data_IF_081591778479
#
_entry.id   IF_081591778479
#
_cell.length_a   1.000
_cell.length_b   1.000
_cell.length_c   1.000
_cell.angle_alpha   90.00
_cell.angle_beta   90.00
_cell.angle_gamma   90.00
#
_symmetry.space_group_name_H-M   'P 1'
#
loop_
_entity.id
_entity.type
_entity.pdbx_description
1 polymer ?
#
# COMPACT_ATOMS: atom_id res chain seq x y z
N UNK A 1 -12.14 -20.48 -31.89
CA UNK A 1 -12.34 -19.34 -31.50
C UNK A 1 -11.84 -18.43 -31.52
N UNK A 2 -12.66 -17.09 -32.56
CA UNK A 2 -11.93 -16.09 -32.68
C UNK A 2 -11.65 -15.08 -31.25
N UNK A 3 -10.40 -14.09 -30.76
CA UNK A 3 -10.23 -13.58 -29.89
C UNK A 3 -11.76 -12.59 -29.38
N UNK A 4 -12.07 -11.78 -30.27
CA UNK A 4 -13.21 -10.96 -30.08
C UNK A 4 -14.42 -11.71 -29.40
N UNK A 5 -14.71 -12.91 -29.99
CA UNK A 5 -15.81 -14.01 -29.62
C UNK A 5 -15.52 -14.03 -27.81
N UNK A 6 -14.16 -14.47 -27.27
CA UNK A 6 -13.95 -14.82 -25.91
C UNK A 6 -13.87 -13.32 -25.26
N UNK A 7 -13.47 -12.35 -25.46
CA UNK A 7 -13.68 -11.37 -25.29
C UNK A 7 -14.77 -11.04 -24.70
N UNK A 8 -15.93 -11.12 -25.63
CA UNK A 8 -17.16 -10.90 -25.83
C UNK A 8 -17.97 -11.72 -24.25
N UNK A 9 -17.40 -13.38 -24.50
CA UNK A 9 -18.29 -13.69 -23.70
C UNK A 9 -17.53 -13.74 -22.27
N UNK A 10 -16.07 -13.05 -22.09
CA UNK A 10 -15.22 -12.36 -20.76
C UNK A 10 -16.15 -11.52 -19.94
N UNK A 11 -16.04 -10.60 -21.12
CA UNK A 11 -16.67 -9.02 -20.90
C UNK A 11 -15.57 -8.32 -20.86
N UNK A 12 -15.70 -6.42 -20.60
CA UNK A 12 -14.81 -5.48 -20.01
C UNK A 12 -14.94 -5.66 -18.52
N UNK A 13 -14.11 -4.67 -17.91
CA UNK A 13 -13.85 -4.43 -16.30
C UNK A 13 -15.23 -4.28 -15.49
N UNK A 14 -15.38 -4.12 -15.30
CA UNK A 14 -16.15 -4.11 -13.85
C UNK A 14 -15.87 -3.22 -12.75
N UNK A 15 -16.33 -2.55 -11.92
CA UNK A 15 -15.98 -2.35 -10.60
C UNK A 15 -15.76 -3.25 -9.84
N UNK A 16 -16.66 -4.59 -9.69
CA UNK A 16 -16.62 -5.54 -8.89
C UNK A 16 -15.42 -6.24 -9.29
N UNK A 17 -14.41 -6.08 -9.85
CA UNK A 17 -13.69 -7.16 -10.54
C UNK A 17 -12.25 -7.24 -9.65
N UNK A 18 -12.41 -6.49 -8.60
CA UNK A 18 -11.01 -6.45 -7.77
C UNK A 18 -11.14 -7.80 -7.11
N UNK A 19 -12.18 -7.63 -6.86
CA UNK A 19 -12.64 -9.24 -5.81
C UNK A 19 -12.83 -10.97 -6.53
N UNK A 20 -11.57 -11.78 -6.00
CA UNK A 20 -11.26 -12.73 -6.95
C UNK A 20 -12.36 -13.94 -6.23
N UNK A 21 -13.83 -13.77 -6.21
CA UNK A 21 -14.41 -14.68 -6.01
C UNK A 21 -14.63 -15.72 -7.15
N UNK A 22 -14.02 -16.74 -7.15
CA UNK A 22 -14.46 -18.12 -8.09
C UNK A 22 -15.73 -18.82 -7.67
N UNK A 23 -16.02 -19.19 -7.11
CA UNK A 23 -18.04 -19.42 -6.90
C UNK A 23 -18.62 -18.44 -8.00
N UNK A 24 -18.39 -17.37 -7.91
CA UNK A 24 -19.39 -16.38 -8.38
C UNK A 24 -18.53 -16.35 -10.30
N UNK A 25 -17.52 -16.39 -10.71
CA UNK A 25 -17.13 -16.57 -11.49
C UNK A 25 -16.56 -17.62 -12.37
N UNK A 26 -16.77 -18.81 -11.63
CA UNK A 26 -17.59 -20.27 -12.32
C UNK A 26 -18.58 -20.33 -12.97
N UNK A 27 -19.75 -19.65 -11.53
CA UNK A 27 -21.41 -19.69 -12.17
C UNK A 27 -21.47 -18.92 -12.91
N UNK A 28 -20.81 -17.74 -13.23
CA UNK A 28 -20.77 -17.09 -14.34
C UNK A 28 -20.45 -17.48 -16.09
N UNK A 29 -19.40 -17.84 -15.99
CA UNK A 29 -18.82 -18.40 -16.86
C UNK A 29 -19.48 -20.09 -17.06
N UNK A 30 -19.93 -20.63 -16.25
CA UNK A 30 -20.37 -22.34 -16.64
C UNK A 30 -21.07 -22.67 -17.87
N UNK A 31 -22.46 -21.53 -17.98
CA UNK A 31 -22.86 -21.78 -19.34
C UNK A 31 -22.45 -21.46 -20.56
N UNK A 32 -21.62 -19.88 -20.62
CA UNK A 32 -20.90 -19.50 -22.01
C UNK A 32 -19.43 -20.37 -22.37
N UNK A 33 -18.42 -20.63 -21.24
CA UNK A 33 -17.08 -20.90 -21.05
C UNK A 33 -17.42 -21.79 -20.01
N UNK A 34 -17.39 -23.27 -20.67
CA UNK A 34 -17.57 -24.45 -19.61
C UNK A 34 -16.26 -24.87 -19.11
N UNK A 35 -15.29 -24.97 -20.76
CA UNK A 35 -14.39 -25.26 -20.58
C UNK A 35 -13.02 -24.25 -19.46
N UNK A 36 -13.25 -23.30 -19.67
CA UNK A 36 -13.16 -21.90 -18.62
C UNK A 36 -13.23 -22.38 -17.27
N UNK A 37 -15.05 -22.54 -17.07
CA UNK A 37 -15.33 -22.94 -15.64
C UNK A 37 -14.57 -24.09 -15.33
N UNK A 38 -14.34 -24.90 -16.27
CA UNK A 38 -13.56 -26.14 -15.31
C UNK A 38 -12.08 -26.29 -15.02
N UNK A 39 -11.75 -25.14 -15.89
CA UNK A 39 -10.16 -24.99 -15.23
C UNK A 39 -9.98 -24.23 -14.24
N UNK A 40 -11.22 -23.16 -13.55
CA UNK A 40 -11.06 -22.45 -12.82
C UNK A 40 -11.51 -23.00 -11.04
N UNK A 41 -11.98 -24.43 -11.10
CA UNK A 41 -12.66 -25.55 -10.58
C UNK A 41 -11.47 -26.51 -9.84
N UNK A 42 -10.20 -26.48 -10.00
CA UNK A 42 -9.24 -27.13 -9.47
C UNK A 42 -8.86 -26.81 -8.27
N UNK A 43 -8.56 -28.05 -7.22
CA UNK A 43 -8.01 -28.28 -6.18
C UNK A 43 -6.91 -26.84 -5.94
N UNK A 44 -5.96 -26.81 -6.86
CA UNK A 44 -5.05 -25.87 -6.69
C UNK A 44 -5.77 -24.17 -7.05
N UNK A 45 -6.41 -24.34 -7.79
CA UNK A 45 -6.92 -23.00 -7.79
C UNK A 45 -7.98 -22.25 -6.41
N UNK A 46 -8.89 -23.41 -6.15
CA UNK A 46 -9.43 -23.07 -5.29
C UNK A 46 -8.20 -22.80 -3.90
N UNK A 47 -7.21 -23.70 -3.63
CA UNK A 47 -6.84 -23.18 -2.63
C UNK A 47 -5.28 -22.23 -2.80
N UNK A 48 -5.81 -21.32 -4.02
CA UNK A 48 -5.18 -20.51 -4.25
C UNK A 48 -5.87 -19.46 -3.97
N UNK A 49 -6.82 -19.54 -4.28
CA UNK A 49 -7.64 -18.15 -3.86
C UNK A 49 -8.34 -18.62 -2.39
N UNK A 50 -8.15 -19.32 -2.21
CA UNK A 50 -8.89 -19.36 -0.61
C UNK A 50 -7.13 -18.85 0.45
N UNK A 51 -6.31 -19.04 0.29
CA UNK A 51 -4.78 -18.61 0.62
C UNK A 51 -5.26 -16.92 0.06
N UNK A 52 -5.13 -16.12 -0.89
CA UNK A 52 -5.02 -15.15 -1.34
C UNK A 52 -6.33 -14.60 -0.21
N UNK A 53 -7.67 -14.83 -0.29
CA UNK A 53 -8.55 -13.92 0.64
C UNK A 53 -7.97 -14.12 1.82
N UNK A 54 -7.29 -14.86 2.73
CA UNK A 54 -7.12 -14.60 3.58
C UNK A 54 -5.67 -14.61 4.14
N UNK A 55 -4.71 -14.37 3.42
CA UNK A 55 -3.62 -13.23 3.08
C UNK A 55 -4.01 -11.88 2.96
N UNK A 56 -4.41 -11.75 2.12
CA UNK A 56 -5.49 -10.24 1.62
C UNK A 56 -5.79 -9.56 2.74
N UNK A 57 -6.95 -10.15 3.67
CA UNK A 57 -7.39 -9.76 5.25
C UNK A 57 -6.82 -9.60 6.31
N UNK A 58 -5.42 -10.65 6.17
CA UNK A 58 -4.38 -10.18 6.92
C UNK A 58 -4.19 -8.96 6.40
N UNK A 59 -3.60 -8.79 5.79
CA UNK A 59 -2.66 -7.63 5.16
C UNK A 59 -3.31 -6.11 5.58
N UNK A 60 -4.70 -6.24 5.10
CA UNK A 60 -5.67 -5.35 5.42
C UNK A 60 -5.77 -4.91 7.13
N UNK A 61 -5.77 -5.70 7.52
CA UNK A 61 -5.76 -5.90 9.71
C UNK A 61 -4.67 -5.02 9.22
N UNK A 62 -2.89 -5.64 9.18
CA UNK A 62 -1.86 -5.19 9.29
C UNK A 62 -1.94 -3.49 8.41
N UNK A 63 -2.54 -3.41 7.93
CA UNK A 63 -1.97 -1.80 7.20
C UNK A 63 -2.80 -1.52 8.18
N UNK A 64 -3.83 -1.03 8.80
CA UNK A 64 -4.53 -0.72 10.04
C UNK A 64 -3.73 -0.23 10.97
N UNK A 65 -3.16 -1.37 11.42
CA UNK A 65 -2.60 -1.48 12.63
C UNK A 65 -1.45 -0.16 12.21
N UNK A 66 -0.65 -0.44 11.41
CA UNK A 66 0.33 0.12 11.05
C UNK A 66 0.28 1.92 10.75
N UNK A 67 -1.11 1.67 9.95
CA UNK A 67 -1.63 3.47 9.78
C UNK A 67 -2.06 3.99 11.22
N UNK A 68 -2.72 3.62 12.45
CA UNK A 68 -3.15 4.16 13.44
C UNK A 68 -1.90 4.22 14.39
N UNK A 69 -0.69 3.44 14.35
CA UNK A 69 0.84 3.50 14.86
C UNK A 69 1.51 5.15 14.48
N UNK A 70 0.84 4.95 12.99
CA UNK A 70 2.15 6.37 12.33
C UNK A 70 1.13 7.74 12.69
N UNK A 71 -0.45 7.34 12.68
CA UNK A 71 -1.32 8.29 13.06
C UNK A 71 -0.93 9.43 14.20
N UNK A 72 -0.25 8.24 15.36
CA UNK A 72 -0.70 8.66 16.51
C UNK A 72 1.06 8.97 17.03
N UNK A 73 2.14 8.40 16.46
CA UNK A 73 3.24 8.89 16.44
C UNK A 73 3.02 10.61 16.12
N UNK A 74 2.54 10.37 14.73
CA UNK A 74 2.85 11.73 13.90
C UNK A 74 2.13 13.11 14.61
N UNK A 75 0.87 12.89 15.22
CA UNK A 75 0.35 13.44 15.23
C UNK A 75 0.56 13.78 16.94
N UNK A 76 0.74 12.98 17.71
CA UNK A 76 1.59 13.22 19.06
C UNK A 76 2.46 13.77 18.67
N UNK A 77 3.55 13.92 18.43
CA UNK A 77 4.78 14.80 18.15
C UNK A 77 4.37 16.38 17.85
N UNK A 78 3.32 16.47 16.76
CA UNK A 78 2.48 17.92 16.46
C UNK A 78 1.55 18.81 17.84
N UNK A 79 1.27 17.82 18.32
CA UNK A 79 0.19 18.38 19.03
C UNK A 79 0.68 18.74 20.99
N UNK A 80 2.30 17.43 20.65
CA UNK A 80 3.20 17.87 22.06
C UNK A 80 3.47 19.67 21.94
N UNK A 81 4.18 19.71 20.55
CA UNK A 81 5.25 20.83 19.93
C UNK A 81 3.99 22.06 19.86
N UNK A 82 2.44 22.11 19.41
CA UNK A 82 1.75 22.86 19.71
C UNK A 82 1.25 23.12 20.81
N UNK A 83 0.85 22.47 22.02
CA UNK A 83 0.65 22.34 23.44
C UNK A 83 2.23 23.19 24.01
N UNK A 84 3.27 22.75 24.04
CA UNK A 84 3.89 23.31 24.83
C UNK A 84 4.59 24.86 24.40
N UNK A 85 4.75 24.90 22.53
CA UNK A 85 4.30 26.45 22.23
C UNK A 85 3.12 27.23 22.81
N UNK A 86 1.87 26.66 23.37
CA UNK A 86 1.01 27.23 23.53
C UNK A 86 0.82 27.66 25.21
N UNK A 87 1.81 26.90 25.82
CA UNK A 87 2.25 26.74 27.18
C UNK A 87 3.15 28.34 27.24
N UNK A 88 4.18 28.42 26.43
CA UNK A 88 5.15 29.45 26.72
C UNK A 88 4.74 30.37 26.65
N UNK A 89 3.95 30.55 25.27
CA UNK A 89 3.14 31.87 25.26
C UNK A 89 2.15 32.53 26.06
N UNK A 90 1.15 31.38 26.41
CA UNK A 90 0.48 31.72 27.92
C UNK A 90 1.12 32.45 29.09
N UNK A 91 2.64 31.84 29.04
CA UNK A 91 3.33 32.08 30.27
C UNK A 91 3.39 33.69 30.06
N UNK A 92 4.08 33.96 28.77
CA UNK A 92 4.57 35.21 28.74
C UNK A 92 3.47 36.26 28.77
N UNK A 93 2.48 36.04 27.95
CA UNK A 93 0.74 36.99 28.45
C UNK A 93 0.05 36.77 29.38
N UNK A 94 0.78 35.93 30.17
CA UNK A 94 -0.03 35.76 31.73
C UNK A 94 0.93 36.68 32.98
N UNK A 95 1.65 37.37 32.35
CA UNK A 95 3.21 37.57 33.38
C UNK A 95 2.47 39.39 33.78
N UNK A 96 3.27 40.00 34.49
CA UNK A 96 2.77 40.86 35.40
C UNK A 96 2.41 41.85 34.64
N UNK A 97 0.92 42.41 34.38
CA UNK A 97 0.30 43.53 33.61
C UNK A 97 -0.19 43.17 32.27
N UNK A 98 0.16 42.04 31.73
CA UNK A 98 -0.05 41.03 30.60
C UNK A 98 -1.69 40.75 30.50
N UNK A 99 -2.28 41.00 28.94
CA UNK A 99 -3.50 40.43 29.14
C UNK A 99 -4.48 39.36 29.13
N UNK A 100 -3.60 38.75 29.58
CA UNK A 100 -4.30 37.14 30.50
C UNK A 100 -3.56 36.97 32.20
N UNK A 101 -3.20 38.37 32.54
CA UNK A 101 -3.54 38.57 34.33
C UNK A 101 -4.67 38.06 34.90
N UNK A 102 -3.95 36.74 35.95
CA UNK A 102 -5.52 36.35 36.89
C UNK A 102 -5.65 35.00 36.51
N UNK A 103 -5.58 34.46 35.01
CA UNK A 103 -5.92 33.35 34.22
C UNK A 103 -4.72 32.30 34.74
N UNK A 104 -4.53 31.81 35.82
CA UNK A 104 -3.32 31.37 36.09
C UNK A 104 -3.13 29.89 36.10
N UNK A 105 -4.28 29.08 35.51
CA UNK A 105 -4.11 27.42 35.18
C UNK A 105 -3.87 27.37 33.71
N UNK A 106 -4.08 28.52 32.69
CA UNK A 106 -3.68 27.93 31.07
C UNK A 106 -2.85 26.97 30.92
N UNK A 107 -1.52 27.71 31.52
CA UNK A 107 -0.25 27.09 30.89
C UNK A 107 -0.19 25.36 31.51
N UNK A 108 -0.93 25.32 32.62
CA UNK A 108 -0.48 24.12 33.52
C UNK A 108 -1.44 23.06 32.39
N UNK A 109 -2.68 23.63 32.20
CA UNK A 109 -3.88 22.62 31.28
C UNK A 109 -3.18 22.24 29.98
N UNK A 110 -2.09 23.63 29.44
CA UNK A 110 -1.46 23.43 27.85
C UNK A 110 -0.30 22.67 28.28
N UNK A 111 0.38 22.48 29.35
CA UNK A 111 1.97 21.42 29.76
C UNK A 111 1.12 19.91 29.68
N UNK A 112 -0.14 20.00 30.37
CA UNK A 112 -0.70 18.29 30.32
C UNK A 112 -0.88 17.68 29.32
N UNK A 113 -1.68 18.55 28.08
CA UNK A 113 -2.04 18.39 27.00
C UNK A 113 -0.58 17.94 26.35
N UNK A 114 0.52 18.86 26.27
CA UNK A 114 1.59 18.45 26.01
C UNK A 114 2.25 16.83 26.55
N UNK A 115 2.18 17.05 27.67
CA UNK A 115 3.14 15.41 27.79
C UNK A 115 1.67 14.21 27.74
N UNK A 116 0.53 14.23 27.87
CA UNK A 116 -0.29 13.41 26.79
C UNK A 116 0.12 12.76 25.73
N UNK A 117 0.22 14.08 24.94
CA UNK A 117 0.13 14.11 23.41
C UNK A 117 1.71 13.39 23.20
N UNK A 118 3.05 13.81 24.03
CA UNK A 118 4.44 13.22 23.82
C UNK A 118 4.20 11.32 24.42
N UNK A 119 3.44 11.22 25.24
CA UNK A 119 3.06 9.98 25.71
C UNK A 119 2.44 9.04 24.50
N UNK A 120 1.32 9.50 23.80
CA UNK A 120 0.62 9.17 22.82
C UNK A 120 1.70 8.79 21.50
N UNK A 121 2.07 9.76 21.25
CA UNK A 121 3.19 9.56 20.00
C UNK A 121 4.53 9.19 20.38
N UNK A 122 5.08 8.99 21.57
CA UNK A 122 5.99 7.82 21.68
C UNK A 122 5.60 6.25 22.20
N UNK A 123 4.81 5.91 22.21
CA UNK A 123 3.77 5.00 22.56
C UNK A 123 3.62 4.66 20.68
N UNK A 124 3.30 5.10 20.03
CA UNK A 124 3.08 5.63 18.45
C UNK A 124 4.34 5.02 18.10
N UNK A 125 5.52 5.54 18.19
CA UNK A 125 6.63 5.13 17.51
C UNK A 125 6.99 3.66 18.05
N UNK A 126 7.16 3.78 19.28
CA UNK A 126 7.31 2.29 20.07
C UNK A 126 7.04 1.51 19.70
N UNK A 127 6.00 1.01 19.26
CA UNK A 127 4.88 -0.29 18.08
C UNK A 127 5.65 0.10 17.10
N UNK A 128 5.58 1.06 16.10
CA UNK A 128 6.23 0.92 14.81
C UNK A 128 7.60 0.30 15.08
N UNK A 129 8.32 1.12 15.82
CA UNK A 129 9.85 0.48 15.38
C UNK A 129 10.19 -1.40 16.51
N UNK A 130 9.36 -1.62 17.13
CA UNK A 130 9.51 -2.68 17.83
C UNK A 130 8.28 -4.29 17.50
N UNK A 131 7.11 -3.49 16.87
CA UNK A 131 6.58 -4.19 16.76
C UNK A 131 5.88 -5.15 14.90
N UNK A 132 7.47 -4.00 14.68
CA UNK A 132 7.52 -4.32 12.94
C UNK A 132 6.34 -4.44 12.07
N UNK A 133 5.27 -3.62 12.33
CA UNK A 133 4.15 -3.10 11.34
C UNK A 133 4.35 -2.96 10.30
N UNK A 134 5.52 -2.08 9.86
CA UNK A 134 5.51 -1.97 8.15
C UNK A 134 5.96 -3.37 7.54
N UNK A 135 7.41 -4.18 8.18
CA UNK A 135 7.36 -5.37 7.54
C UNK A 135 6.21 -6.85 7.37
N UNK A 136 5.50 -6.49 8.89
CA UNK A 136 4.46 -7.24 9.21
C UNK A 136 3.21 -6.79 7.74
N UNK A 137 2.99 -5.64 7.51
CA UNK A 137 2.29 -5.53 6.87
C UNK A 137 2.62 -5.53 5.22
N UNK A 138 3.67 -5.87 4.92
CA UNK A 138 4.64 -5.37 3.83
C UNK A 138 4.60 -7.36 2.94
N UNK A 139 5.17 -7.80 4.23
CA UNK A 139 4.76 -8.96 3.70
C UNK A 139 3.82 -10.24 3.58
N UNK A 140 2.57 -9.41 4.48
CA UNK A 140 1.17 -10.27 4.00
C UNK A 140 0.79 -9.88 2.98
N UNK A 141 0.99 -8.99 2.43
CA UNK A 141 0.69 -7.92 1.26
C UNK A 141 1.03 -9.16 0.06
N UNK A 142 2.46 -9.01 0.27
CA UNK A 142 3.36 -10.12 -0.74
C UNK A 142 3.18 -10.98 -1.05
N UNK A 143 3.01 -12.20 0.39
CA UNK A 143 2.23 -13.20 0.63
C UNK A 143 0.69 -13.47 -0.12
N UNK A 144 0.14 -12.31 -0.14
CA UNK A 144 -1.55 -12.57 -0.66
C UNK A 144 -0.88 -12.52 -2.33
N UNK A 145 -0.27 -11.34 -2.98
CA UNK A 145 -0.22 -10.97 -4.33
C UNK A 145 0.81 -12.66 -4.73
N UNK A 146 1.57 -13.11 -4.30
CA UNK A 146 2.16 -14.31 -4.55
C UNK A 146 1.22 -15.45 -4.85
N UNK A 147 -0.29 -15.42 -3.87
CA UNK A 147 -1.47 -16.36 -4.40
C UNK A 147 -1.78 -15.94 -5.56
N UNK A 148 -2.52 -14.60 -5.79
CA UNK A 148 -2.82 -14.28 -6.86
C UNK A 148 -2.33 -14.72 -8.03
N UNK A 149 -0.93 -14.26 -7.93
CA UNK A 149 0.08 -14.79 -9.41
C UNK A 149 0.14 -15.90 -9.16
N UNK A 150 0.22 -16.87 -8.36
CA UNK A 150 -0.23 -18.38 -8.71
C UNK A 150 -0.92 -18.88 -9.07
N UNK A 151 -2.60 -18.16 -8.67
CA UNK A 151 -3.56 -19.06 -9.75
C UNK A 151 -3.30 -18.11 -10.88
N UNK A 152 -3.33 -17.30 -11.34
CA UNK A 152 -3.22 -16.55 -12.61
C UNK A 152 -2.17 -17.56 -13.26
N UNK A 153 -0.94 -17.64 -12.97
CA UNK A 153 0.06 -18.49 -13.54
C UNK A 153 -0.62 -20.02 -14.06
N UNK A 154 -0.85 -20.43 -12.87
CA UNK A 154 -1.29 -22.25 -12.75
C UNK A 154 -2.97 -22.20 -13.94
N UNK A 155 -3.60 -20.97 -14.06
CA UNK A 155 -4.72 -20.97 -15.04
C UNK A 155 -4.62 -21.45 -16.28
N UNK A 156 -3.21 -20.13 -16.83
CA UNK A 156 -2.64 -20.21 -17.94
C UNK A 156 -1.69 -21.15 -18.64
N UNK A 157 -1.50 -21.60 -17.68
CA UNK A 157 -0.50 -23.02 -17.91
C UNK A 157 -1.49 -24.08 -17.70
N UNK A 158 -2.08 -24.41 -17.23
CA UNK A 158 -3.21 -25.87 -17.54
C UNK A 158 -3.72 -25.45 -18.91
N UNK A 159 -4.56 -24.21 -19.03
CA UNK A 159 -5.30 -24.00 -20.06
C UNK A 159 -4.21 -23.86 -21.35
N UNK A 160 -3.12 -23.73 -21.60
CA UNK A 160 -2.54 -23.94 -22.23
C UNK A 160 -2.05 -25.65 -23.33
N UNK A 161 -2.33 -26.28 -22.24
CA UNK A 161 -2.13 -27.68 -22.41
C UNK A 161 -3.30 -28.47 -22.84
N UNK A 162 -4.51 -27.57 -23.09
CA UNK A 162 -5.86 -27.52 -23.45
C UNK A 162 -6.03 -27.91 -25.03
N UNK A 163 -7.10 -27.71 -25.88
CA UNK A 163 -7.63 -27.21 -27.37
C UNK A 163 -7.29 -25.48 -26.62
N UNK A 164 -6.99 -24.80 -28.46
CA UNK A 164 -7.33 -23.64 -28.55
C UNK A 164 -7.70 -22.67 -27.63
N UNK A 165 -9.26 -22.65 -27.40
CA UNK A 165 -10.17 -22.28 -27.20
C UNK A 165 -10.11 -21.41 -25.66
N UNK A 166 -9.07 -23.09 -25.09
CA UNK A 166 -8.72 -22.98 -23.40
C UNK A 166 -7.34 -21.81 -23.11
N UNK A 167 -6.91 -22.13 -23.98
CA UNK A 167 -6.08 -20.76 -23.83
C UNK A 167 -6.75 -19.27 -24.20
N UNK A 168 -7.36 -18.98 -25.09
CA UNK A 168 -7.69 -17.99 -25.73
C UNK A 168 -8.96 -17.17 -24.64
N UNK A 169 -9.60 -18.22 -23.64
CA UNK A 169 -10.68 -18.03 -22.51
C UNK A 169 -9.99 -17.72 -21.37
N UNK A 170 -8.80 -18.20 -20.81
CA UNK A 170 -7.97 -17.87 -19.77
C UNK A 170 -7.21 -16.30 -20.16
N UNK A 171 -6.70 -16.04 -21.67
CA UNK A 171 -5.74 -15.15 -21.65
C UNK A 171 -6.82 -13.86 -21.60
N UNK A 172 -8.29 -14.34 -21.98
CA UNK A 172 -9.29 -13.00 -21.47
C UNK A 172 -9.79 -12.74 -20.76
N UNK A 173 -9.88 -13.78 -19.70
CA UNK A 173 -9.74 -14.10 -18.14
C UNK A 173 -9.02 -13.19 -17.76
N UNK A 174 -7.47 -13.29 -17.79
CA UNK A 174 -6.29 -12.80 -17.02
C UNK A 174 -6.39 -11.49 -17.46
N UNK A 175 -6.51 -10.96 -18.68
CA UNK A 175 -6.67 -9.84 -18.59
C UNK A 175 -7.41 -8.92 -18.17
N UNK A 176 -8.98 -9.31 -17.65
CA UNK A 176 -9.91 -8.76 -17.02
C UNK A 176 -9.85 -8.96 -15.60
N UNK A 177 -9.09 -9.77 -15.13
CA UNK A 177 -9.70 -9.79 -13.60
C UNK A 177 -7.93 -9.90 -12.83
N UNK A 178 -6.79 -10.09 -13.46
CA UNK A 178 -5.65 -10.03 -13.20
C UNK A 178 -4.94 -8.57 -14.02
N UNK A 179 -4.80 -8.56 -15.50
CA UNK A 179 -4.26 -7.44 -15.70
C UNK A 179 -5.01 -6.23 -15.70
N UNK A 180 -6.31 -5.94 -16.13
CA UNK A 180 -6.79 -4.37 -15.86
C UNK A 180 -7.07 -4.33 -14.77
N UNK A 181 -7.61 -5.07 -13.79
CA UNK A 181 -7.41 -4.81 -12.44
C UNK A 181 -6.23 -3.73 -11.51
N UNK A 182 -4.68 -4.54 -11.89
CA UNK A 182 -4.40 -4.60 -11.42
C UNK A 182 -3.48 -2.56 -12.56
N UNK A 183 -3.96 -3.02 -14.01
CA UNK A 183 -3.42 -1.32 -14.26
C UNK A 183 -4.26 -0.21 -13.79
N UNK A 184 -5.67 -0.76 -12.96
CA UNK A 184 -6.52 0.51 -12.96
C UNK A 184 -5.73 0.52 -11.24
N UNK A 185 -5.52 -0.52 -10.57
CA UNK A 185 -4.96 -0.04 -9.36
C UNK A 185 -3.37 0.49 -9.15
N UNK A 186 -2.79 0.03 -9.85
CA UNK A 186 -1.90 1.41 -9.73
C UNK A 186 -1.54 2.87 -9.82
N UNK A 187 -2.67 2.93 -11.36
CA UNK A 187 -2.82 4.69 -11.93
C UNK A 187 -3.56 5.24 -10.46
N UNK A 188 -4.38 4.93 -10.17
CA UNK A 188 -5.24 5.11 -8.76
C UNK A 188 -4.62 5.33 -7.63
N UNK A 189 -3.48 4.44 -7.77
CA UNK A 189 -2.73 4.65 -6.89
C UNK A 189 -1.38 5.53 -6.79
N UNK A 190 -1.03 6.08 -7.66
CA UNK A 190 0.00 6.52 -8.18
C UNK A 190 -0.50 8.23 -7.95
N UNK A 191 -1.79 8.52 -8.21
CA UNK A 191 -2.31 9.62 -7.89
C UNK A 191 -2.78 9.69 -6.96
N UNK A 192 -3.72 8.85 -6.10
CA UNK A 192 -3.55 8.94 -4.59
C UNK A 192 -2.20 9.45 -3.90
N UNK A 193 -1.08 9.22 -4.07
CA UNK A 193 -0.34 9.01 -3.74
C UNK A 193 0.64 10.52 -4.00
N UNK A 194 0.46 10.90 -5.03
CA UNK A 194 0.84 12.12 -5.83
C UNK A 194 0.14 13.57 -5.07
N UNK A 195 -1.25 13.12 -5.24
CA UNK A 195 -2.17 14.26 -3.96
C UNK A 195 -1.74 14.37 -2.78
N UNK A 196 -1.29 12.95 -2.05
CA UNK A 196 -1.10 13.17 -0.50
C UNK A 196 0.33 13.95 -0.39
N UNK A 197 1.02 13.81 -1.82
CA UNK A 197 2.21 14.31 -1.00
C UNK A 197 2.14 16.00 -1.78
N UNK A 198 1.45 16.49 -2.74
CA UNK A 198 1.57 17.50 -3.33
C UNK A 198 0.93 17.95 -1.46
N UNK A 199 -0.63 17.73 -1.35
CA UNK A 199 -0.98 18.48 0.06
C UNK A 199 0.45 18.11 1.07
N UNK A 200 1.10 17.34 1.68
CA UNK A 200 2.11 16.85 2.65
C UNK A 200 3.02 18.41 2.23
N UNK A 201 3.27 18.71 0.96
CA UNK A 201 4.62 19.77 0.95
C UNK A 201 3.93 20.86 1.15
N UNK A 202 2.57 20.86 0.52
CA UNK A 202 1.89 22.50 0.61
C UNK A 202 1.69 22.77 2.50
N UNK A 203 1.38 21.86 3.12
CA UNK A 203 1.38 21.91 4.72
C UNK A 203 2.93 22.16 5.12
N UNK A 204 4.43 21.01 5.07
CA UNK A 204 5.27 22.15 5.29
C UNK A 204 5.76 23.67 4.72
N UNK A 205 5.44 23.98 3.53
CA UNK A 205 5.37 25.38 2.97
C UNK A 205 4.97 26.13 3.54
N UNK A 206 3.59 25.94 4.74
CA UNK A 206 3.18 26.96 5.33
C UNK A 206 3.67 27.04 6.58
N UNK A 207 4.12 25.62 7.24
CA UNK A 207 4.78 25.45 8.11
C UNK A 207 6.18 26.56 8.26
N UNK A 208 6.86 26.17 7.39
CA UNK A 208 8.53 27.27 7.29
C UNK A 208 7.76 28.53 6.70
N UNK A 209 6.94 29.35 6.41
CA UNK A 209 6.44 30.14 6.09
C UNK A 209 5.81 31.04 7.72
N UNK A 210 4.91 30.12 8.38
CA UNK A 210 4.95 30.67 9.43
C UNK A 210 6.49 30.71 10.34
N UNK A 211 7.20 29.93 10.72
CA UNK A 211 8.28 30.00 11.00
C UNK A 211 8.82 31.23 10.88
N UNK A 212 9.36 31.51 9.59
CA UNK A 212 9.91 32.82 9.02
C UNK A 212 9.85 34.00 9.56
N UNK A 213 8.48 33.92 9.40
CA UNK A 213 7.62 35.22 10.02
C UNK A 213 7.07 35.39 11.56
N UNK A 214 7.58 34.63 12.31
CA UNK A 214 7.97 34.93 13.59
C UNK A 214 9.37 35.71 13.63
N UNK A 215 10.39 35.02 12.87
CA UNK A 215 11.78 35.78 13.21
C UNK A 215 11.82 37.17 12.83
N UNK A 216 11.09 37.60 12.07
CA UNK A 216 10.35 39.50 11.61
C UNK A 216 10.25 39.96 12.60
N UNK A 217 9.19 39.48 13.24
CA UNK A 217 8.58 39.77 14.83
C UNK A 217 9.58 40.21 16.09
N UNK A 218 10.46 38.92 16.21
CA UNK A 218 11.62 39.21 17.16
C UNK A 218 12.37 40.55 17.36
N UNK A 219 12.62 41.06 16.06
CA UNK A 219 13.75 41.97 16.17
C UNK A 219 13.10 43.28 16.43
N UNK A 220 13.07 43.68 17.46
CA UNK A 220 12.47 44.97 18.80
C UNK A 220 11.21 45.54 19.10
N UNK A 221 10.86 44.07 19.96
CA UNK A 221 9.83 43.83 20.16
C UNK A 221 9.28 44.18 21.72
N UNK A 222 8.72 44.43 22.22
CA UNK A 222 8.05 44.79 23.59
C UNK A 222 7.36 43.08 23.84
N UNK A 223 7.43 43.02 25.23
CA UNK A 223 7.09 41.56 25.78
C UNK A 223 5.90 40.94 25.46
N UNK A 224 4.56 41.84 24.99
CA UNK A 224 3.15 41.60 24.40
C UNK A 224 3.84 40.81 23.04
N UNK A 225 4.81 41.44 22.47
CA UNK A 225 4.92 40.54 20.65
C UNK A 225 6.24 39.98 20.94
N UNK A 226 7.03 39.15 21.81
CA UNK A 226 7.60 38.37 22.12
C UNK A 226 6.79 37.21 21.93
N UNK A 227 5.26 37.12 22.03
CA UNK A 227 4.51 36.09 22.39
C UNK A 227 4.35 35.84 21.01
N UNK A 228 4.39 36.42 19.83
CA UNK A 228 4.21 36.33 18.63
C UNK A 228 5.40 35.18 18.21
N UNK A 229 6.79 34.89 18.63
CA UNK A 229 7.60 33.91 18.87
C UNK A 229 7.01 32.45 18.57
N UNK A 230 5.54 32.32 19.62
CA UNK A 230 5.30 31.44 19.34
C UNK A 230 4.61 30.14 18.31
N UNK A 231 4.03 31.67 17.20
CA UNK A 231 3.81 30.70 16.19
C UNK A 231 4.99 30.52 15.27
N UNK A 232 6.68 31.01 15.31
CA UNK A 232 7.83 30.18 15.18
C UNK A 232 7.56 28.52 15.46
N UNK A 233 7.48 28.64 16.54
CA UNK A 233 7.31 27.06 17.00
C UNK A 233 6.41 26.09 16.20
N UNK A 234 5.09 27.28 16.55
CA UNK A 234 4.12 26.71 15.55
C UNK A 234 4.12 25.70 14.37
N UNK A 235 5.09 27.09 13.65
CA UNK A 235 5.29 26.80 12.01
C UNK A 235 6.15 25.40 11.90
N UNK A 236 7.52 25.81 12.98
CA UNK A 236 8.42 24.73 13.06
C UNK A 236 7.88 22.89 13.37
N UNK A 237 6.70 23.21 14.19
CA UNK A 237 6.02 21.72 14.45
C UNK A 237 5.28 21.55 12.71
N UNK A 238 4.54 22.42 12.26
CA UNK A 238 3.87 21.76 11.21
C UNK A 238 4.93 21.83 9.89
N UNK A 239 5.64 21.92 9.95
CA UNK A 239 6.71 21.61 9.01
C UNK A 239 7.72 20.13 9.06
N UNK A 240 8.13 20.12 10.89
CA UNK A 240 8.36 18.54 11.07
C UNK A 240 7.62 17.66 11.38
N UNK A 241 5.87 17.96 11.45
CA UNK A 241 4.90 16.99 11.28
C UNK A 241 4.63 16.61 9.48
N UNK A 242 4.99 17.71 8.67
CA UNK A 242 4.97 17.37 6.99
C UNK A 242 6.27 16.47 6.61
N UNK A 243 7.16 16.59 7.36
CA UNK A 243 8.79 15.82 7.24
C UNK A 243 8.37 14.28 7.93
N UNK A 244 7.90 14.50 8.98
CA UNK A 244 7.75 13.14 9.60
C UNK A 244 6.70 12.78 8.79
N UNK A 245 5.56 13.00 8.33
CA UNK A 245 4.17 12.40 7.97
C UNK A 245 5.06 11.38 6.11
N UNK A 246 5.85 12.53 5.32
CA UNK A 246 6.59 11.86 4.12
C UNK A 246 7.70 10.69 4.59
N UNK A 247 8.69 11.26 4.90
CA UNK A 247 9.49 10.16 5.72
C UNK A 247 8.88 8.86 5.96
N UNK A 248 7.30 8.92 6.63
CA UNK A 248 6.98 7.42 7.43
C UNK A 248 6.10 7.12 6.18
N UNK A 249 5.19 7.93 4.77
CA UNK A 249 4.12 7.81 4.09
C UNK A 249 5.21 6.96 2.44
N UNK A 250 6.41 7.89 2.49
CA UNK A 250 7.00 7.89 1.24
C UNK A 250 6.22 8.02 0.28
N UNK A 251 5.51 9.23 0.31
CA UNK A 251 3.94 9.25 -0.48
C UNK A 251 4.86 9.83 -2.01
N UNK A 252 6.06 10.54 -2.20
CA UNK A 252 6.08 10.56 -3.60
C UNK A 252 6.93 9.59 -4.06
N UNK A 253 8.17 9.01 -3.07
CA UNK A 253 9.00 7.35 -3.75
C UNK A 253 7.53 6.51 -4.63
N UNK A 254 6.53 6.48 -3.63
CA UNK A 254 5.31 5.53 -3.84
C UNK A 254 4.75 5.54 -4.82
N UNK A 255 4.30 6.93 -5.34
CA UNK A 255 3.84 7.93 -6.36
C UNK A 255 4.47 7.48 -7.45
N UNK A 256 6.12 7.80 -7.72
CA UNK A 256 6.84 7.58 -8.81
C UNK A 256 6.95 5.85 -9.23
N UNK A 257 6.95 4.81 -8.60
CA UNK A 257 6.88 3.72 -8.00
C UNK A 257 5.86 3.14 -8.51
N UNK A 258 4.30 3.45 -8.45
CA UNK A 258 3.45 3.20 -8.72
C UNK A 258 2.62 3.40 -10.20
N UNK A 259 3.44 4.72 -10.84
CA UNK A 259 3.18 5.13 -12.08
C UNK A 259 4.00 4.38 -13.05
N UNK A 260 5.47 4.15 -12.39
CA UNK A 260 6.30 3.20 -13.36
C UNK A 260 5.88 1.98 -13.95
N UNK A 261 5.21 1.00 -12.88
CA UNK A 261 4.61 -0.23 -12.66
C UNK A 261 3.49 -0.07 -13.81
N UNK A 262 2.41 0.95 -13.60
CA UNK A 262 1.38 1.17 -14.49
C UNK A 262 1.84 1.84 -16.16
N UNK A 263 2.76 2.37 -16.56
CA UNK A 263 3.69 2.81 -17.56
C UNK A 263 3.68 1.31 -18.13
N UNK A 264 4.72 0.67 -17.05
CA UNK A 264 5.00 -0.77 -17.74
C UNK A 264 4.09 -1.61 -18.58
N UNK A 265 2.60 -2.03 -17.63
CA UNK A 265 1.21 -2.27 -17.97
C UNK A 265 0.41 -1.63 -19.15
N UNK A 266 0.91 -0.57 -19.54
CA UNK A 266 0.04 0.12 -20.67
C UNK A 266 1.26 -0.11 -21.58
N UNK A 267 2.38 -0.40 -21.42
CA UNK A 267 2.85 -0.99 -22.98
C UNK A 267 2.95 -2.43 -22.89
N UNK A 268 2.69 -3.34 -21.84
CA UNK A 268 2.00 -4.26 -22.47
C UNK A 268 0.77 -4.39 -22.74
N UNK A 269 -0.22 -3.70 -22.84
CA UNK A 269 -1.44 -3.54 -23.42
C UNK A 269 -1.20 -3.38 -25.36
N UNK A 270 -0.33 -2.74 -25.79
CA UNK A 270 0.06 -2.81 -26.88
C UNK A 270 0.03 -4.18 -27.57
N UNK A 271 1.06 -4.76 -26.96
CA UNK A 271 1.23 -6.42 -27.34
C UNK A 271 -0.11 -7.02 -27.63
N UNK A 272 -1.61 -6.91 -26.44
CA UNK A 272 -2.31 -7.73 -26.31
C UNK A 272 -2.89 -8.21 -27.54
N UNK A 273 -3.19 -8.05 -28.78
CA UNK A 273 -3.69 -7.71 -30.56
C UNK A 273 -2.25 -8.94 -30.74
N UNK A 274 -1.20 -8.77 -31.07
CA UNK A 274 -0.13 -9.80 -30.95
C UNK A 274 -0.11 -11.20 -30.21
N UNK A 275 -0.79 -11.05 -28.98
CA UNK A 275 -0.68 -12.44 -28.39
C UNK A 275 -2.01 -13.23 -28.81
N UNK A 276 -2.83 -12.16 -28.58
CA UNK A 276 -4.45 -12.98 -28.89
C UNK A 276 -4.36 -13.41 -30.58
N UNK A 277 -3.84 -12.95 -31.59
CA UNK A 277 -3.20 -13.68 -32.90
C UNK A 277 -2.36 -14.75 -32.59
N UNK A 278 -1.49 -14.27 -31.69
CA UNK A 278 -0.55 -15.69 -31.75
C UNK A 278 -1.50 -16.70 -31.16
N UNK A 279 -2.26 -16.52 -30.05
CA UNK A 279 -2.92 -18.19 -29.40
C UNK A 279 -4.03 -18.29 -30.93
N UNK A 280 -4.47 -17.28 -31.58
CA UNK A 280 -5.61 -17.58 -32.50
C UNK A 280 -4.65 -18.47 -33.60
N UNK A 281 -3.47 -18.61 -33.57
CA UNK A 281 -2.47 -19.27 -34.53
C UNK A 281 -2.14 -20.73 -34.17
N UNK A 282 -2.55 -21.29 -32.56
CA UNK A 282 -2.03 -22.43 -31.91
C UNK A 282 -1.25 -21.92 -30.93
N UNK A 283 -0.77 -21.35 -31.06
CA UNK A 283 0.83 -20.78 -30.17
C UNK A 283 0.21 -20.35 -29.07
N UNK A 284 -0.26 -21.46 -28.31
CA UNK A 284 -1.25 -21.04 -26.94
C UNK A 284 0.09 -20.62 -25.74
N UNK A 285 1.17 -21.16 -25.34
CA UNK A 285 2.44 -20.43 -24.94
C UNK A 285 2.19 -19.22 -24.78
N UNK A 286 1.82 -18.42 -25.90
CA UNK A 286 1.92 -16.52 -26.11
C UNK A 286 1.03 -16.40 -24.75
N UNK A 287 0.69 -16.55 -24.35
CA UNK A 287 -0.79 -16.31 -23.34
C UNK A 287 0.10 -16.40 -21.81
N UNK A 288 0.49 -17.83 -21.56
CA UNK A 288 1.76 -17.70 -20.47
C UNK A 288 2.44 -16.85 -20.31
N UNK A 289 3.46 -16.05 -21.59
CA UNK A 289 4.29 -15.53 -21.41
C UNK A 289 3.74 -13.82 -21.34
N UNK A 290 2.41 -13.61 -21.44
CA UNK A 290 2.14 -12.33 -21.90
C UNK A 290 1.33 -12.04 -19.75
N UNK A 291 0.90 -13.18 -19.37
CA UNK A 291 0.76 -13.55 -18.33
C UNK A 291 2.40 -13.50 -17.14
N UNK A 292 3.35 -13.78 -17.72
CA UNK A 292 4.86 -13.81 -17.01
C UNK A 292 5.00 -12.37 -17.04
N UNK A 293 4.49 -11.72 -18.06
CA UNK A 293 5.24 -10.31 -17.86
C UNK A 293 4.44 -9.46 -16.89
N UNK A 294 3.14 -9.62 -17.04
CA UNK A 294 2.39 -8.82 -16.28
C UNK A 294 2.97 -8.98 -14.45
N UNK A 295 3.01 -10.69 -14.16
CA UNK A 295 3.26 -10.44 -13.06
C UNK A 295 4.00 -10.39 -12.82
N UNK A 296 5.08 -10.50 -13.36
CA UNK A 296 6.95 -9.60 -13.45
C UNK A 296 6.65 -7.97 -12.97
N UNK A 297 6.07 -7.48 -13.41
CA UNK A 297 6.03 -6.05 -12.91
C UNK A 297 4.90 -5.92 -11.80
N UNK A 298 4.15 -6.86 -11.39
CA UNK A 298 3.62 -6.77 -10.32
C UNK A 298 4.03 -7.30 -9.17
N UNK A 299 4.77 -8.36 -9.40
CA UNK A 299 6.43 -9.20 -8.24
C UNK A 299 7.42 -8.04 -7.90
N UNK A 300 7.64 -6.94 -8.91
CA UNK A 300 8.90 -6.27 -8.23
C UNK A 300 8.57 -5.13 -7.01
N UNK A 301 7.10 -4.70 -6.96
CA UNK A 301 7.15 -4.12 -5.54
C UNK A 301 7.29 -5.30 -4.26
N UNK A 302 7.08 -6.51 -4.56
CA UNK A 302 6.95 -6.98 -3.56
C UNK A 302 8.56 -8.13 -2.76
N UNK A 303 9.08 -8.03 -3.65
CA UNK A 303 10.36 -9.18 -4.09
C UNK A 303 11.33 -8.93 -2.69
N UNK A 304 11.61 -7.19 -2.52
CA UNK A 304 12.36 -6.96 -1.45
C UNK A 304 11.82 -7.28 -0.21
N UNK A 305 10.06 -8.24 -0.14
CA UNK A 305 9.69 -8.17 0.97
C UNK A 305 9.65 -9.82 1.35
N UNK A 306 9.65 -10.37 0.19
CA UNK A 306 9.68 -11.62 0.14
C UNK A 306 11.19 -12.46 0.35
N UNK A 307 12.23 -11.55 -0.06
CA UNK A 307 13.68 -12.24 -0.14
C UNK A 307 14.30 -12.54 1.50
N UNK A 308 13.25 -11.35 2.59
CA UNK A 308 13.40 -12.13 4.00
C UNK A 308 13.04 -13.13 4.32
N UNK A 309 12.11 -13.47 3.78
CA UNK A 309 10.62 -14.59 3.95
C UNK A 309 11.25 -15.80 3.57
N UNK A 310 11.94 -16.02 1.96
CA UNK A 310 12.41 -17.21 1.26
C UNK A 310 14.05 -17.87 2.02
N UNK A 311 14.58 -16.36 2.73
CA UNK A 311 16.06 -17.31 3.94
C UNK A 311 15.23 -17.96 5.15
N UNK A 312 14.21 -17.46 5.60
CA UNK A 312 13.32 -18.20 6.70
C UNK A 312 12.56 -19.56 6.63
N UNK A 313 12.05 -19.70 4.83
CA UNK A 313 11.57 -20.99 4.70
C UNK A 313 12.68 -21.79 4.13
N UNK A 314 13.81 -21.42 3.40
CA UNK A 314 14.91 -22.03 3.50
C UNK A 314 15.94 -22.83 5.01
N UNK A 315 15.85 -21.96 5.77
CA UNK A 315 16.33 -22.17 7.27
C UNK A 315 14.69 -23.78 7.69
N UNK A 316 14.08 -23.70 7.79
CA UNK A 316 12.91 -24.37 8.35
C UNK A 316 12.90 -25.63 7.03
N UNK A 317 13.34 -25.74 5.60
CA UNK A 317 13.25 -26.56 4.93
C UNK A 317 14.64 -27.56 5.31
N UNK A 318 16.03 -26.79 5.49
CA UNK A 318 17.15 -27.19 6.50
C UNK A 318 16.68 -28.17 7.58
N UNK A 319 16.09 -27.79 8.30
CA UNK A 319 15.09 -28.20 9.60
C UNK A 319 14.35 -29.41 9.26
N UNK A 320 13.41 -28.98 8.77
CA UNK A 320 12.78 -30.48 8.28
C UNK A 320 13.80 -31.23 7.76
N UNK A 321 14.30 -31.27 6.72
CA UNK A 321 15.35 -31.84 6.08
C UNK A 321 16.04 -33.19 7.26
N UNK A 322 17.17 -32.18 8.07
CA UNK A 322 17.80 -32.46 9.60
C UNK A 322 16.58 -33.33 10.58
N UNK A 323 15.88 -33.33 10.19
CA UNK A 323 14.53 -33.31 11.70
C UNK A 323 14.05 -34.72 11.12
N UNK A 324 13.85 -35.30 9.28
CA UNK A 324 13.57 -35.98 9.03
C UNK A 324 14.77 -37.38 9.52
N UNK A 325 14.14 -38.54 10.03
CA UNK A 325 15.29 -39.58 10.64
C UNK A 325 15.50 -40.87 9.27
N UNK A 326 17.19 -40.08 9.26
CA UNK A 326 17.56 -41.01 8.59
C UNK A 326 17.32 -42.63 8.32
N UNK A 327 16.83 -42.59 7.56
CA UNK A 327 16.33 -43.93 6.67
C UNK A 327 15.10 -44.83 7.14
N UNK A 328 14.48 -43.90 6.12
CA UNK A 328 13.62 -44.90 5.07
C UNK A 328 13.87 -44.62 3.44
N UNK A 329 14.90 -44.94 3.34
CA UNK A 329 14.65 -45.39 1.76
C UNK A 329 13.43 -46.58 1.40
N UNK A 330 12.54 -45.91 0.63
CA UNK A 330 11.82 -47.42 -0.51
C UNK A 330 12.31 -46.86 -1.78
#
# INVERSE_FOLDING_TARGET
>A
MDWREAEEIIGRKDEGDYLLDLPAHEARYREKAPVLADLMVSAASRSAVQSYARFDAAAIAAQRGYRRAMSCANLGALFTSVFGAGAMAWTILAGAGGPLAGYGAGATVLSVGAAISAAAGAAGLYWLRHGRLLETWMGKRAEAETHRIGYFSGLLARAAEGPQESAMLALEYVRRYHFDVQRTYYDHRARQHEASANRTLAIGAAGAFLATLSSFVSVGADGSLQAISALGVFGAAIGAYAIGREQMTQDRRNAERYDRTYSALVAITAKLDEVRAAVAAGRTGAASAFGAAVNEQISNEHRQWLEGQEAAREALERIETALRPDGQGV
#
